data_IF_949155339140
#
_entry.id   IF_949155339140
#
_cell.length_a   1.000
_cell.length_b   1.000
_cell.length_c   1.000
_cell.angle_alpha   90.00
_cell.angle_beta   90.00
_cell.angle_gamma   90.00
#
_symmetry.space_group_name_H-M   'P 1'
#
loop_
_entity.id
_entity.type
_entity.pdbx_description
1 polymer ?
#
# COMPACT_ATOMS: atom_id res chain seq x y z
N UNK A 1 15.37 1.78 -18.08
CA UNK A 1 14.88 1.18 -17.51
C UNK A 1 13.22 1.31 -17.69
N UNK A 2 12.59 0.38 -18.20
CA UNK A 2 10.75 0.98 -18.54
C UNK A 2 10.21 1.20 -16.86
N UNK A 3 9.08 2.06 -16.84
CA UNK A 3 8.64 2.06 -15.41
C UNK A 3 7.47 0.92 -15.37
N UNK A 4 7.17 0.80 -14.22
CA UNK A 4 6.06 -0.18 -13.51
C UNK A 4 5.18 0.77 -13.90
N UNK A 5 3.81 0.27 -14.28
CA UNK A 5 2.48 1.33 -14.65
C UNK A 5 2.09 -0.11 -12.93
N UNK A 6 1.02 0.40 -12.49
CA UNK A 6 -0.31 -0.41 -11.63
C UNK A 6 -0.45 -1.38 -12.27
N UNK A 7 -1.09 -0.93 -13.33
CA UNK A 7 -1.51 -2.67 -14.48
C UNK A 7 0.16 -3.63 -14.71
N UNK A 8 1.42 -3.09 -14.85
CA UNK A 8 2.43 -3.88 -14.93
C UNK A 8 2.59 -4.30 -14.03
N UNK A 9 2.83 -3.72 -13.08
CA UNK A 9 2.92 -4.51 -11.42
C UNK A 9 1.68 -5.50 -11.22
N UNK A 10 0.46 -5.32 -11.55
CA UNK A 10 -0.11 -6.37 -11.17
C UNK A 10 -0.03 -7.81 -11.80
N UNK A 11 0.43 -7.33 -13.10
CA UNK A 11 0.72 -8.73 -14.23
C UNK A 11 2.35 -8.83 -13.70
N UNK A 12 3.29 -8.40 -13.25
CA UNK A 12 4.18 -8.70 -12.65
C UNK A 12 4.40 -9.80 -11.44
N UNK A 13 3.75 -9.31 -10.35
CA UNK A 13 3.36 -9.90 -9.25
C UNK A 13 2.72 -11.11 -9.61
N UNK A 14 1.66 -11.21 -10.26
CA UNK A 14 0.60 -12.54 -10.94
C UNK A 14 1.77 -13.35 -11.87
N UNK A 15 2.34 -12.91 -12.35
CA UNK A 15 3.52 -14.01 -12.42
C UNK A 15 4.61 -14.61 -11.95
N UNK A 16 5.05 -13.43 -10.93
CA UNK A 16 6.11 -14.28 -10.10
C UNK A 16 5.55 -15.27 -8.95
N UNK A 17 4.08 -15.04 -8.48
CA UNK A 17 3.28 -15.98 -7.78
C UNK A 17 3.30 -17.13 -8.55
N UNK A 18 2.67 -17.06 -9.38
CA UNK A 18 2.68 -18.69 -10.62
C UNK A 18 3.57 -19.08 -10.89
N UNK A 19 5.02 -18.90 -10.62
CA UNK A 19 6.43 -19.59 -11.06
C UNK A 19 7.24 -19.42 -9.84
N UNK A 20 7.80 -18.02 -9.55
CA UNK A 20 8.43 -18.64 -8.40
C UNK A 20 7.91 -18.80 -6.87
N UNK A 21 6.66 -18.19 -6.87
CA UNK A 21 5.93 -18.48 -5.02
C UNK A 21 5.41 -19.68 -5.36
N UNK A 22 4.59 -20.45 -6.51
CA UNK A 22 4.02 -21.49 -7.02
C UNK A 22 2.60 -21.08 -7.02
N UNK A 23 1.84 -20.55 -6.17
CA UNK A 23 0.71 -20.00 -5.90
C UNK A 23 0.35 -19.03 -4.77
N UNK A 24 -1.04 -18.29 -5.45
CA UNK A 24 -1.47 -17.52 -3.80
C UNK A 24 -1.79 -18.01 -2.58
N UNK A 25 -1.81 -17.76 -1.64
CA UNK A 25 -2.14 -18.22 -0.28
C UNK A 25 -3.86 -17.40 -0.35
N UNK A 26 -4.48 -18.42 0.26
CA UNK A 26 -5.94 -17.80 0.17
C UNK A 26 -5.96 -16.43 0.81
N UNK A 27 -7.30 -15.85 0.31
CA UNK A 27 -7.46 -14.66 0.30
C UNK A 27 -7.52 -14.09 1.56
N UNK A 28 -7.98 -14.95 2.34
CA UNK A 28 -8.37 -14.64 4.16
C UNK A 28 -6.74 -14.90 4.78
N UNK A 29 -6.01 -15.99 4.08
CA UNK A 29 -4.53 -15.72 4.49
C UNK A 29 -3.91 -14.13 4.09
N UNK A 30 -3.70 -13.79 2.99
CA UNK A 30 -3.29 -12.72 2.40
C UNK A 30 -3.99 -11.57 2.86
N UNK A 31 -4.58 -11.56 3.86
CA UNK A 31 -5.41 -10.39 4.28
C UNK A 31 -4.43 -10.57 5.66
N UNK A 32 -4.71 -11.29 6.15
CA UNK A 32 -3.59 -11.57 7.45
C UNK A 32 -2.67 -10.95 7.30
N UNK A 33 -1.81 -11.36 6.13
CA UNK A 33 -0.20 -11.08 5.62
C UNK A 33 -0.37 -9.49 5.43
N UNK A 34 -1.69 -9.14 5.23
CA UNK A 34 -1.64 -7.35 4.67
C UNK A 34 -1.49 -7.03 6.13
N UNK A 35 -2.38 -6.71 7.13
CA UNK A 35 -2.30 -6.54 8.47
C UNK A 35 -0.87 -6.80 9.32
N UNK A 36 -0.41 -7.73 9.07
CA UNK A 36 0.66 -7.89 9.52
C UNK A 36 2.12 -6.74 8.82
N UNK A 37 1.77 -6.90 7.57
CA UNK A 37 2.59 -5.93 7.01
C UNK A 37 2.43 -4.37 7.58
N UNK A 38 0.84 -4.14 7.37
CA UNK A 38 0.95 -2.49 7.75
C UNK A 38 1.17 -2.40 9.52
N UNK A 39 1.19 -3.45 10.14
CA UNK A 39 1.86 -3.58 11.70
C UNK A 39 3.35 -3.12 11.37
N UNK A 40 4.18 -3.98 10.72
CA UNK A 40 5.33 -3.59 10.34
C UNK A 40 6.15 -1.97 9.69
N UNK A 41 5.16 -1.40 9.20
CA UNK A 41 5.39 -0.23 8.49
C UNK A 41 4.75 0.30 9.60
N UNK A 42 3.59 0.52 10.22
CA UNK A 42 3.53 1.24 11.44
C UNK A 42 4.36 1.03 12.66
N UNK A 43 5.29 0.28 13.34
CA UNK A 43 6.38 0.07 13.77
C UNK A 43 7.50 1.24 13.45
N UNK A 44 8.36 1.03 12.21
CA UNK A 44 8.76 2.09 11.31
C UNK A 44 8.29 3.38 11.92
N UNK A 45 7.17 3.71 11.35
CA UNK A 45 7.06 5.03 11.75
C UNK A 45 6.70 5.26 13.02
N UNK A 46 5.59 4.70 13.67
CA UNK A 46 5.97 5.36 15.30
C UNK A 46 7.18 5.96 15.73
N UNK A 47 8.41 4.74 15.44
CA UNK A 47 9.69 4.55 15.90
C UNK A 47 10.29 6.05 15.65
N UNK A 48 10.07 6.15 14.16
CA UNK A 48 10.66 7.26 13.50
C UNK A 48 10.22 8.33 13.88
N UNK A 49 9.49 8.60 13.79
CA UNK A 49 8.29 10.10 13.84
C UNK A 49 7.70 10.02 15.68
N UNK A 50 7.53 9.49 16.23
CA UNK A 50 6.85 9.10 17.24
C UNK A 50 8.02 9.01 18.61
N UNK A 51 7.38 8.67 19.77
CA UNK A 51 8.18 9.18 20.94
C UNK A 51 8.37 7.44 21.52
N UNK A 52 8.30 6.92 21.63
CA UNK A 52 8.77 4.96 21.01
C UNK A 52 10.52 5.24 20.34
N UNK A 53 11.20 4.61 20.73
CA UNK A 53 12.30 4.54 20.08
C UNK A 53 12.55 2.96 19.41
N UNK A 54 13.44 2.82 18.94
CA UNK A 54 13.79 1.32 18.20
C UNK A 54 14.79 0.80 19.35
N UNK A 55 14.73 -0.59 19.32
CA UNK A 55 15.73 -1.34 19.85
C UNK A 55 16.84 -2.05 19.58
N UNK A 56 17.92 -1.55 20.41
CA UNK A 56 19.03 -2.65 19.60
C UNK A 56 19.38 -2.22 18.49
N UNK A 57 19.45 -3.48 17.14
CA UNK A 57 19.53 -2.75 15.67
C UNK A 57 18.80 -2.58 14.92
N UNK A 58 17.07 -2.47 15.72
CA UNK A 58 16.29 -2.33 14.63
C UNK A 58 15.75 -1.19 13.82
N UNK A 59 17.07 -0.40 14.19
CA UNK A 59 16.81 1.41 13.63
C UNK A 59 17.63 1.34 11.97
N UNK A 60 17.65 -0.09 12.34
CA UNK A 60 18.03 -0.77 10.64
C UNK A 60 17.01 -0.60 9.59
N UNK A 61 15.94 -0.61 9.90
CA UNK A 61 14.96 -0.90 9.27
C UNK A 61 14.29 0.41 8.00
N UNK A 62 14.02 -1.14 6.58
CA UNK A 62 13.46 0.56 5.66
C UNK A 62 12.58 0.72 5.18
N UNK A 63 12.17 1.51 5.27
CA UNK A 63 10.70 1.97 5.25
C UNK A 63 10.27 2.08 3.77
N UNK A 64 10.76 1.96 2.84
CA UNK A 64 10.84 1.97 1.39
C UNK A 64 10.05 0.18 1.05
N UNK A 65 11.08 -0.25 1.94
CA UNK A 65 10.87 -1.94 1.70
C UNK A 65 9.76 -2.12 2.09
N UNK A 66 9.37 -1.46 3.59
CA UNK A 66 7.77 -2.24 4.28
C UNK A 66 6.67 -1.75 3.69
N UNK A 67 6.53 -0.33 3.07
CA UNK A 67 5.41 0.10 1.98
C UNK A 67 5.62 -1.00 1.07
N UNK A 68 6.76 -1.08 0.34
CA UNK A 68 6.56 -1.98 -1.24
C UNK A 68 5.81 -3.38 -0.56
N UNK A 69 6.43 -4.01 0.77
CA UNK A 69 5.82 -5.16 1.01
C UNK A 69 4.23 -4.86 1.62
N UNK A 70 3.73 -4.13 2.18
CA UNK A 70 2.17 -3.65 2.15
C UNK A 70 1.57 -3.42 0.70
N UNK A 71 1.97 -2.91 -0.10
CA UNK A 71 1.54 -2.76 -2.15
C UNK A 71 1.27 -4.14 -2.52
N UNK A 72 2.58 -5.07 -2.15
CA UNK A 72 2.79 -6.18 -2.86
C UNK A 72 1.78 -7.15 -2.22
N UNK A 73 1.01 -6.96 -1.31
CA UNK A 73 0.42 -7.71 -0.60
C UNK A 73 -0.86 -7.68 -1.19
N UNK A 74 -1.48 -6.12 -1.01
CA UNK A 74 -2.44 -5.28 -1.82
C UNK A 74 -2.97 -5.88 -3.21
N UNK A 75 -1.20 -5.84 -3.87
CA UNK A 75 -2.17 -6.23 -5.27
C UNK A 75 -2.38 -7.41 -5.22
N UNK A 76 -1.64 -8.82 -4.53
CA UNK A 76 -1.88 -10.11 -4.49
C UNK A 76 -3.89 -9.90 -4.55
N UNK A 77 -4.30 -9.25 -3.41
CA UNK A 77 -5.69 -9.24 -3.39
C UNK A 77 -6.21 -9.02 -4.02
N UNK A 78 -5.80 -7.82 -4.94
CA UNK A 78 -6.09 -7.43 -6.44
C UNK A 78 -6.36 -8.29 -7.17
N UNK A 79 -5.18 -8.72 -7.46
CA UNK A 79 -5.23 -10.25 -8.73
C UNK A 79 -6.25 -11.46 -8.39
N UNK A 80 -6.40 -11.44 -6.91
CA UNK A 80 -7.39 -12.95 -6.45
C UNK A 80 -8.53 -12.27 -6.54
N UNK A 81 -8.93 -11.44 -6.06
CA UNK A 81 -10.50 -10.92 -6.27
C UNK A 81 -10.92 -10.03 -8.13
N UNK A 82 -9.90 -9.93 -9.00
CA UNK A 82 -10.60 -9.54 -9.92
C UNK A 82 -10.43 -7.89 -10.17
N UNK A 83 -9.77 -7.42 -9.08
CA UNK A 83 -9.99 -5.87 -9.05
C UNK A 83 -8.56 -4.96 -9.98
N UNK A 84 -8.68 -4.40 -11.12
CA UNK A 84 -8.30 -4.02 -11.58
C UNK A 84 -7.80 -2.37 -10.83
N UNK A 85 -6.98 -2.16 -10.38
CA UNK A 85 -5.77 -1.13 -9.24
C UNK A 85 -6.10 0.58 -10.36
N UNK A 86 -5.69 0.33 -11.69
CA UNK A 86 -5.60 1.51 -12.24
C UNK A 86 -7.11 2.28 -12.60
N UNK A 87 -7.95 1.07 -12.67
CA UNK A 87 -9.20 1.69 -12.94
C UNK A 87 -9.88 2.23 -11.36
N UNK A 88 -9.40 1.02 -10.42
CA UNK A 88 -10.22 1.53 -9.39
C UNK A 88 -9.45 2.91 -8.46
N UNK A 89 -8.39 3.29 -8.82
CA UNK A 89 -7.69 4.15 -8.34
C UNK A 89 -8.27 5.54 -9.17
N UNK A 90 -8.32 5.64 -10.37
CA UNK A 90 -8.77 6.55 -10.99
C UNK A 90 -10.23 6.82 -10.44
N UNK A 91 -10.99 5.94 -10.57
CA UNK A 91 -12.60 6.21 -10.04
C UNK A 91 -12.23 6.58 -7.86
N UNK A 92 -11.52 6.15 -7.46
CA UNK A 92 -11.26 6.63 -6.63
C UNK A 92 -10.94 8.02 -5.98
N UNK A 93 -9.70 8.66 -7.39
CA UNK A 93 -9.56 10.26 -7.20
C UNK A 93 -11.23 10.94 -7.54
N UNK A 94 -11.53 10.30 -8.49
CA UNK A 94 -12.43 10.77 -9.25
C UNK A 94 -13.44 11.55 -8.19
N UNK A 95 -14.36 10.09 -7.61
CA UNK A 95 -15.20 10.47 -5.91
C UNK A 95 -14.40 11.45 -5.03
N UNK A 96 -13.46 11.09 -4.30
CA UNK A 96 -13.06 12.25 -4.13
C UNK A 96 -12.98 13.78 -4.11
N UNK A 97 -12.39 13.59 -5.40
CA UNK A 97 -12.47 15.02 -6.05
C UNK A 97 -14.13 15.88 -5.87
N UNK A 98 -14.89 14.94 -5.90
CA UNK A 98 -16.15 15.66 -6.31
C UNK A 98 -16.82 15.66 -4.94
N UNK A 99 -16.52 14.55 -4.11
CA UNK A 99 -16.96 14.74 -2.35
C UNK A 99 -16.68 15.92 -2.00
N UNK A 100 -14.85 16.24 -1.59
CA UNK A 100 -13.89 16.99 -1.15
C UNK A 100 -13.71 18.17 -1.84
N UNK A 101 -13.55 18.91 -2.64
CA UNK A 101 -13.06 19.57 -3.83
C UNK A 101 -13.52 21.29 -2.77
N UNK A 102 -14.82 21.44 -2.57
CA UNK A 102 -15.15 22.75 -1.82
C UNK A 102 -14.69 22.30 -0.16
N UNK A 103 -14.87 21.22 -0.35
CA UNK A 103 -14.95 20.81 1.84
C UNK A 103 -13.79 21.39 1.91
N UNK A 104 -12.45 20.98 1.03
CA UNK A 104 -11.15 21.59 1.85
C UNK A 104 -10.56 22.45 1.22
N UNK A 105 -11.28 23.27 0.63
CA UNK A 105 -10.79 25.04 0.34
C UNK A 105 -11.62 25.39 1.41
N UNK A 106 -12.92 25.07 1.44
CA UNK A 106 -13.40 26.11 2.68
C UNK A 106 -13.37 25.89 4.00
N UNK A 107 -12.18 24.83 4.16
CA UNK A 107 -11.86 24.11 5.50
C UNK A 107 -10.71 24.98 6.29
N UNK A 108 -11.14 26.04 6.84
CA UNK A 108 -10.19 27.13 7.90
C UNK A 108 -8.89 26.38 8.32
N UNK A 109 -8.92 24.95 9.06
CA UNK A 109 -7.77 24.34 9.50
C UNK A 109 -6.91 24.27 8.07
N UNK A 110 -7.14 24.50 6.64
CA UNK A 110 -6.26 24.05 5.41
C UNK A 110 -5.86 24.75 5.08
N UNK A 111 -6.20 26.13 5.12
CA UNK A 111 -5.59 27.58 4.63
C UNK A 111 -4.20 28.03 5.25
N UNK A 112 -3.39 28.16 4.50
CA UNK A 112 -2.17 28.87 4.88
C UNK A 112 -2.63 30.66 5.24
N UNK A 113 -1.83 30.52 7.04
CA UNK A 113 -1.86 31.93 6.87
C UNK A 113 -1.00 33.47 6.06
#
# INVERSE_FOLDING_TARGET
MNEITLSTAQQKVDVWIKTIGVKYFSELTNLGILMEEVGELSRIMVRTYGEQSFKGNENDADLADEMADVFWVLICLANQTGVDLTEAFQKNMEKKTLRDAERHRDNEKLKDE
#
